data_IF_993353613141
#
_entry.id   IF_993353613141
#
_cell.length_a   1.000
_cell.length_b   1.000
_cell.length_c   1.000
_cell.angle_alpha   90.00
_cell.angle_beta   90.00
_cell.angle_gamma   90.00
#
_symmetry.space_group_name_H-M   'P 1'
#
loop_
_entity.id
_entity.type
_entity.pdbx_description
1 polymer ?
#
# COMPACT_ATOMS: atom_id res chain seq x y z
N UNK A 1 -20.12 48.10 21.41
CA UNK A 1 -20.11 49.47 21.58
C UNK A 1 -20.12 49.89 22.71
N UNK A 2 -18.44 49.87 23.59
CA UNK A 2 -18.13 50.39 24.64
C UNK A 2 -16.48 50.68 23.63
N UNK A 3 -16.44 51.83 23.81
CA UNK A 3 -14.64 52.37 23.46
C UNK A 3 -13.79 52.84 25.16
N UNK A 4 -12.42 53.03 24.54
CA UNK A 4 -11.44 54.08 25.43
C UNK A 4 -11.30 53.35 26.60
N UNK A 5 -10.05 53.90 27.10
CA UNK A 5 -9.26 54.29 26.45
C UNK A 5 -7.90 54.52 27.71
N UNK A 6 -6.85 54.70 27.36
CA UNK A 6 -5.52 55.04 28.38
C UNK A 6 -4.90 54.74 29.50
N UNK A 7 -3.94 54.80 29.96
CA UNK A 7 -3.11 55.37 30.16
C UNK A 7 -1.62 55.01 30.70
N UNK A 8 -0.73 55.43 29.81
CA UNK A 8 0.98 55.54 29.92
C UNK A 8 1.39 56.33 30.92
N UNK A 9 1.96 56.10 31.72
CA UNK A 9 3.55 56.29 32.70
C UNK A 9 4.54 55.85 32.68
N UNK A 10 5.68 55.64 32.08
CA UNK A 10 6.66 56.85 32.50
C UNK A 10 7.50 56.93 33.64
N UNK A 11 8.67 56.62 33.90
CA UNK A 11 9.74 57.08 34.49
C UNK A 11 10.11 56.80 35.38
N UNK A 12 11.22 56.60 36.52
CA UNK A 12 12.52 57.41 36.06
C UNK A 12 13.49 55.86 36.14
N UNK A 13 14.79 55.85 35.31
CA UNK A 13 16.19 56.36 35.32
C UNK A 13 16.71 56.51 36.58
N UNK A 14 18.07 56.15 36.91
CA UNK A 14 19.53 56.49 36.83
C UNK A 14 20.44 55.95 38.24
N UNK A 15 21.36 55.30 37.89
CA UNK A 15 22.84 55.80 38.58
C UNK A 15 23.32 54.65 39.23
N UNK A 16 24.74 54.49 38.80
CA UNK A 16 25.64 54.18 40.13
C UNK A 16 26.49 53.32 39.18
N UNK A 17 27.89 53.05 38.29
CA UNK A 17 29.10 53.56 38.72
C UNK A 17 30.04 52.21 39.70
N UNK A 18 30.84 52.26 38.62
CA UNK A 18 32.03 51.93 39.05
C UNK A 18 32.53 51.20 40.27
N UNK A 19 33.56 49.78 39.77
CA UNK A 19 34.43 48.76 40.98
C UNK A 19 34.36 47.46 40.20
N UNK A 20 35.51 46.61 40.15
CA UNK A 20 37.12 47.11 40.37
C UNK A 20 38.03 46.21 39.28
N UNK A 21 38.76 46.43 39.27
CA UNK A 21 40.30 45.66 37.96
C UNK A 21 39.97 44.37 39.03
N UNK A 22 40.22 43.07 37.93
CA UNK A 22 41.37 42.33 37.47
C UNK A 22 41.26 41.13 38.82
N UNK A 23 40.78 40.04 38.08
CA UNK A 23 41.91 38.66 37.66
C UNK A 23 41.76 37.70 36.48
N UNK A 24 42.64 38.35 35.98
CA UNK A 24 42.76 37.19 34.69
C UNK A 24 42.83 35.27 35.05
N UNK A 25 41.93 35.02 34.46
CA UNK A 25 42.21 33.22 34.24
C UNK A 25 41.42 33.10 32.94
N UNK A 26 42.38 32.72 32.21
CA UNK A 26 41.89 32.06 30.71
C UNK A 26 41.00 30.82 30.64
N UNK A 27 40.21 30.99 29.99
CA UNK A 27 39.59 30.01 29.68
C UNK A 27 38.85 30.06 27.96
N UNK A 28 39.77 29.50 26.99
CA UNK A 28 39.42 29.27 25.96
C UNK A 28 37.56 29.02 25.29
N UNK A 29 37.53 30.59 24.20
CA UNK A 29 37.14 30.75 23.00
C UNK A 29 35.41 30.15 22.74
N UNK A 30 34.76 30.76 21.87
CA UNK A 30 33.12 30.66 22.14
C UNK A 30 32.76 29.49 21.20
N UNK A 31 31.49 29.41 21.54
CA UNK A 31 30.52 29.24 20.56
C UNK A 31 28.92 29.45 21.18
N UNK A 32 28.29 30.15 20.48
CA UNK A 32 26.97 30.69 20.96
C UNK A 32 25.56 29.57 21.63
N UNK A 33 24.91 30.19 22.27
CA UNK A 33 23.57 29.75 22.46
C UNK A 33 22.75 29.26 20.39
N UNK A 34 21.99 28.43 20.31
CA UNK A 34 21.42 27.70 19.76
C UNK A 34 20.83 26.62 20.78
N UNK A 35 19.54 26.64 20.78
CA UNK A 35 18.62 25.53 21.19
C UNK A 35 18.24 25.27 19.96
N UNK A 36 19.32 24.06 19.64
CA UNK A 36 18.89 22.81 18.72
C UNK A 36 18.42 21.81 19.24
N UNK A 37 16.81 21.88 19.30
CA UNK A 37 16.27 20.89 19.26
C UNK A 37 16.62 19.75 18.30
N UNK A 38 17.25 18.63 18.53
CA UNK A 38 17.78 17.32 17.65
C UNK A 38 16.33 16.81 17.11
N UNK A 39 16.23 17.30 15.68
CA UNK A 39 15.26 16.53 14.86
C UNK A 39 16.03 15.65 14.70
N UNK A 40 15.96 14.28 15.34
CA UNK A 40 16.30 13.01 15.15
C UNK A 40 16.26 12.92 13.51
N UNK A 41 17.10 12.81 12.70
CA UNK A 41 16.85 12.61 11.56
C UNK A 41 16.63 10.85 11.20
N UNK A 42 15.81 10.81 11.31
CA UNK A 42 15.03 8.65 11.16
C UNK A 42 15.30 8.73 9.66
N UNK A 43 16.81 8.20 9.54
CA UNK A 43 17.70 7.03 8.28
C UNK A 43 16.09 6.22 8.05
N UNK A 44 15.93 6.80 7.00
CA UNK A 44 14.41 5.93 6.34
C UNK A 44 14.84 4.31 6.28
N UNK A 45 13.56 4.28 6.76
CA UNK A 45 13.91 2.89 7.12
C UNK A 45 14.27 1.83 5.38
N UNK A 46 15.03 0.97 5.39
CA UNK A 46 15.67 0.77 4.25
C UNK A 46 14.61 -0.51 3.97
N UNK A 47 14.22 -0.12 2.52
CA UNK A 47 13.01 -0.98 1.88
C UNK A 47 13.11 -2.52 1.30
N UNK A 48 12.34 -3.70 2.42
CA UNK A 48 12.59 -5.18 1.27
C UNK A 48 11.96 -5.10 0.21
N UNK A 49 13.09 -5.72 -0.83
CA UNK A 49 12.73 -6.55 -1.89
C UNK A 49 11.09 -6.74 -2.46
N UNK A 50 10.64 -5.97 -3.16
CA UNK A 50 9.04 -6.48 -4.11
C UNK A 50 9.22 -7.55 -4.87
N UNK A 51 8.86 -8.94 -3.90
CA UNK A 51 9.01 -10.15 -5.05
C UNK A 51 7.48 -10.40 -5.66
N UNK A 52 6.75 -9.55 -5.61
CA UNK A 52 5.59 -9.90 -6.31
C UNK A 52 5.95 -9.95 -7.65
N UNK A 53 5.07 -11.25 -8.34
CA UNK A 53 4.51 -11.34 -9.75
C UNK A 53 4.13 -10.52 -10.64
N UNK A 54 4.22 -9.26 -10.97
CA UNK A 54 3.05 -8.20 -11.56
C UNK A 54 2.46 -8.97 -12.56
N UNK A 55 2.85 -9.80 -13.38
CA UNK A 55 2.60 -9.93 -14.62
C UNK A 55 1.72 -10.62 -14.87
N UNK A 56 0.86 -11.70 -13.37
CA UNK A 56 0.20 -12.51 -13.34
C UNK A 56 -0.96 -11.71 -12.45
N UNK A 57 -0.97 -10.42 -12.19
CA UNK A 57 -2.26 -9.64 -11.24
C UNK A 57 -2.42 -9.26 -12.60
N UNK A 58 -4.22 -9.09 -13.32
CA UNK A 58 -5.07 -8.52 -14.15
C UNK A 58 -6.09 -7.83 -13.17
N UNK A 59 -6.77 -7.09 -14.10
CA UNK A 59 -8.04 -6.45 -14.05
C UNK A 59 -9.22 -7.52 -14.62
N UNK A 60 -9.74 -7.64 -13.23
CA UNK A 60 -11.33 -8.44 -13.40
C UNK A 60 -12.17 -8.15 -13.16
N UNK A 61 -13.56 -8.41 -13.54
CA UNK A 61 -14.84 -7.64 -13.39
C UNK A 61 -15.86 -8.67 -13.05
N UNK A 62 -16.41 -7.85 -11.92
CA UNK A 62 -17.43 -8.83 -11.02
C UNK A 62 -18.94 -9.07 -11.54
N UNK A 63 -18.86 -10.21 -12.23
CA UNK A 63 -20.27 -10.43 -13.37
C UNK A 63 -21.20 -10.96 -12.37
N UNK A 64 -21.33 -11.40 -11.22
CA UNK A 64 -22.25 -12.13 -10.06
C UNK A 64 -21.26 -12.41 -9.23
N UNK A 65 -22.26 -12.33 -7.97
CA UNK A 65 -21.69 -13.33 -7.19
C UNK A 65 -22.80 -13.05 -5.74
N UNK A 66 -22.86 -14.06 -4.93
CA UNK A 66 -23.57 -14.96 -4.18
C UNK A 66 -22.78 -15.28 -2.53
N UNK A 67 -23.87 -14.86 -1.52
CA UNK A 67 -23.07 -15.64 -0.37
C UNK A 67 -22.92 -17.12 -0.26
N UNK A 68 -21.84 -17.11 0.22
CA UNK A 68 -21.42 -18.60 0.43
C UNK A 68 -22.25 -19.63 1.42
N UNK A 69 -22.47 -20.72 0.79
CA UNK A 69 -23.44 -21.69 1.54
C UNK A 69 -23.32 -22.32 2.96
N UNK A 70 -21.97 -22.07 3.31
CA UNK A 70 -21.31 -22.48 4.37
C UNK A 70 -20.86 -21.52 5.15
N UNK A 71 -21.13 -20.33 4.84
CA UNK A 71 -20.12 -18.85 5.44
C UNK A 71 -20.90 -17.88 5.64
N UNK A 72 -20.64 -17.30 6.86
CA UNK A 72 -21.77 -15.80 6.50
C UNK A 72 -20.86 -14.76 6.24
N UNK A 73 -19.82 -14.71 6.38
CA UNK A 73 -18.59 -13.71 5.70
C UNK A 73 -18.45 -13.69 4.33
N UNK A 74 -18.63 -14.33 4.18
CA UNK A 74 -17.62 -14.92 2.25
C UNK A 74 -18.98 -14.59 1.43
N UNK A 75 -18.16 -14.53 0.38
CA UNK A 75 -18.79 -14.30 -0.79
C UNK A 75 -18.46 -15.19 -1.99
N UNK A 76 -18.85 -15.86 -2.84
CA UNK A 76 -18.81 -16.31 -4.06
C UNK A 76 -18.75 -15.61 -5.43
N UNK A 77 -17.45 -15.15 -6.08
CA UNK A 77 -17.78 -14.01 -6.68
C UNK A 77 -17.25 -15.07 -8.04
N UNK A 78 -18.24 -14.52 -9.42
CA UNK A 78 -17.90 -15.05 -10.55
C UNK A 78 -17.12 -13.66 -11.39
N UNK A 79 -16.08 -14.06 -11.80
CA UNK A 79 -15.01 -12.46 -12.34
C UNK A 79 -14.49 -12.98 -13.76
N UNK A 80 -14.79 -12.00 -14.56
CA UNK A 80 -14.20 -11.94 -15.66
C UNK A 80 -12.99 -11.76 -16.44
N UNK A 81 -12.14 -12.04 -16.19
CA UNK A 81 -10.53 -11.63 -16.65
C UNK A 81 -10.06 -11.34 -17.79
N UNK A 82 -11.01 -10.98 -18.70
CA UNK A 82 -10.85 -11.12 -20.51
C UNK A 82 -11.33 -11.73 -21.12
N UNK A 83 -11.76 -12.89 -20.38
CA UNK A 83 -12.79 -14.03 -21.37
C UNK A 83 -14.04 -14.44 -20.76
N UNK A 84 -15.02 -13.83 -21.06
CA UNK A 84 -16.32 -13.52 -20.97
C UNK A 84 -17.10 -15.34 -21.05
N UNK A 85 -16.43 -15.93 -21.53
CA UNK A 85 -16.75 -17.73 -21.65
C UNK A 85 -16.65 -18.22 -20.63
N UNK A 86 -15.48 -17.70 -19.79
CA UNK A 86 -14.62 -18.81 -18.75
C UNK A 86 -14.46 -17.74 -17.28
N UNK A 87 -15.43 -17.75 -16.68
CA UNK A 87 -15.65 -16.89 -15.74
C UNK A 87 -14.54 -17.55 -14.20
N UNK A 88 -14.11 -17.10 -13.84
CA UNK A 88 -13.38 -17.07 -12.80
C UNK A 88 -13.73 -17.26 -11.65
N UNK A 89 -14.21 -18.16 -10.68
CA UNK A 89 -14.93 -18.50 -9.39
C UNK A 89 -13.59 -18.10 -8.45
N UNK A 90 -14.16 -17.13 -7.74
CA UNK A 90 -13.01 -16.42 -6.61
C UNK A 90 -13.92 -16.35 -5.27
N UNK A 91 -13.57 -16.76 -4.12
CA UNK A 91 -14.25 -16.34 -2.98
C UNK A 91 -13.11 -15.36 -2.17
N UNK A 92 -14.33 -14.19 -1.86
CA UNK A 92 -14.17 -12.92 -1.28
C UNK A 92 -14.67 -12.91 0.13
N UNK A 93 -14.07 -12.10 1.24
CA UNK A 93 -14.80 -11.74 2.26
C UNK A 93 -14.93 -10.64 2.41
N UNK A 94 -14.38 -9.65 1.77
CA UNK A 94 -14.52 -7.79 1.65
C UNK A 94 -15.92 -7.94 1.55
N UNK A 95 -15.75 -6.65 2.51
CA UNK A 95 -17.65 -5.96 2.88
C UNK A 95 -18.00 -5.23 1.58
N UNK A 96 -17.09 -4.48 0.63
CA UNK A 96 -17.43 -3.71 -0.32
C UNK A 96 -17.54 -4.38 -1.96
N UNK A 97 -17.78 -6.09 -1.61
CA UNK A 97 -17.87 -6.52 -2.75
C UNK A 97 -19.50 -6.36 -4.05
N UNK A 98 -18.98 -5.73 -5.09
CA UNK A 98 -20.42 -5.19 -6.20
C UNK A 98 -20.32 -5.76 -7.18
N UNK A 99 -21.48 -5.99 -7.91
CA UNK A 99 -21.82 -6.01 -9.17
C UNK A 99 -21.08 -5.32 -10.02
N UNK A 100 -20.37 -5.24 -11.08
CA UNK A 100 -19.74 -4.47 -12.14
C UNK A 100 -18.75 -3.89 -11.42
N UNK A 101 -17.90 -4.21 -10.34
CA UNK A 101 -16.92 -3.51 -10.12
C UNK A 101 -15.83 -4.44 -10.60
N UNK A 102 -14.86 -3.52 -10.81
CA UNK A 102 -13.67 -3.69 -11.44
C UNK A 102 -12.55 -4.14 -10.18
N UNK A 103 -11.84 -5.20 -10.08
CA UNK A 103 -10.86 -5.04 -9.13
C UNK A 103 -9.96 -5.89 -9.41
N UNK A 104 -8.62 -6.05 -8.76
CA UNK A 104 -7.44 -6.55 -8.90
C UNK A 104 -7.50 -7.88 -8.95
N UNK A 105 -6.95 -9.20 -9.67
CA UNK A 105 -7.06 -10.45 -9.64
C UNK A 105 -5.60 -11.11 -9.45
N UNK A 106 -5.31 -11.64 -8.77
CA UNK A 106 -4.06 -12.58 -9.02
C UNK A 106 -4.34 -13.78 -9.08
N UNK A 107 -3.91 -14.26 -10.17
CA UNK A 107 -4.24 -15.69 -11.15
C UNK A 107 -3.79 -16.85 -10.02
N UNK A 108 -4.03 -18.26 -10.22
CA UNK A 108 -3.01 -18.97 -9.62
C UNK A 108 -1.88 -19.18 -10.41
N UNK A 109 -0.75 -19.00 -9.42
CA UNK A 109 0.69 -18.95 -9.69
C UNK A 109 0.99 -18.01 -9.33
N UNK A 110 0.62 -16.89 -8.92
CA UNK A 110 1.08 -15.59 -8.91
C UNK A 110 1.51 -15.62 -6.98
N UNK A 111 2.85 -15.13 -7.08
CA UNK A 111 3.69 -14.45 -5.89
C UNK A 111 3.02 -13.17 -5.73
N UNK A 112 2.65 -13.18 -3.96
CA UNK A 112 2.58 -11.65 -3.90
C UNK A 112 3.12 -11.59 -2.27
N UNK A 113 3.96 -10.46 -2.47
CA UNK A 113 4.72 -10.52 -1.22
C UNK A 113 3.70 -9.21 -0.43
N UNK A 114 3.03 -9.77 0.75
CA UNK A 114 2.29 -8.72 1.71
C UNK A 114 2.95 -8.23 2.49
N UNK A 115 3.20 -6.99 2.69
CA UNK A 115 3.62 -6.14 3.90
C UNK A 115 2.68 -6.66 5.68
N UNK A 116 3.11 -7.52 6.43
CA UNK A 116 2.18 -7.21 7.27
C UNK A 116 2.21 -5.99 8.49
N UNK A 117 1.50 -5.47 8.62
CA UNK A 117 1.10 -4.03 9.58
C UNK A 117 1.90 -3.93 10.75
N UNK A 118 1.45 -4.94 11.42
CA UNK A 118 2.07 -5.18 12.81
C UNK A 118 3.59 -5.48 12.76
N UNK A 119 4.53 -6.33 11.82
CA UNK A 119 5.97 -6.37 12.36
C UNK A 119 6.89 -5.97 10.88
N UNK A 120 5.83 -5.57 9.72
CA UNK A 120 6.87 -4.83 8.48
C UNK A 120 7.39 -5.51 8.12
N UNK A 121 7.16 -7.32 8.54
CA UNK A 121 8.11 -8.13 7.42
C UNK A 121 7.07 -8.44 6.41
N UNK A 122 7.50 -8.99 5.11
CA UNK A 122 7.36 -9.34 4.08
C UNK A 122 6.99 -10.69 4.28
N UNK A 123 5.56 -10.61 3.85
CA UNK A 123 5.37 -12.41 3.68
C UNK A 123 4.61 -12.82 2.37
N UNK A 124 5.72 -14.13 1.97
CA UNK A 124 5.24 -14.08 0.52
C UNK A 124 4.22 -15.50 0.66
N UNK A 125 3.00 -15.19 -0.15
CA UNK A 125 2.13 -15.72 -0.64
C UNK A 125 2.20 -16.21 -1.78
N UNK A 126 2.08 -17.49 -2.33
CA UNK A 126 1.59 -18.11 -3.26
C UNK A 126 -0.01 -18.49 -3.99
N UNK A 127 -0.81 -17.51 -4.60
CA UNK A 127 -1.84 -17.83 -4.94
C UNK A 127 -2.04 -19.63 -5.89
N UNK A 128 -2.67 -20.40 -5.33
CA UNK A 128 -3.36 -21.99 -5.26
C UNK A 128 -4.64 -21.64 -5.22
N UNK A 129 -4.61 -22.68 -6.76
CA UNK A 129 -6.29 -23.24 -6.25
C UNK A 129 -6.52 -24.02 -5.03
N UNK A 130 -7.58 -23.88 -4.55
CA UNK A 130 -7.59 -23.58 -2.74
C UNK A 130 -9.66 -24.12 -2.96
N UNK A 131 -9.86 -25.44 -2.27
CA UNK A 131 -10.73 -25.31 -1.78
C UNK A 131 -11.40 -24.81 -0.22
N UNK A 132 -12.84 -24.40 -0.25
CA UNK A 132 -13.00 -23.69 0.72
C UNK A 132 -14.32 -24.26 1.27
N UNK A 133 -14.64 -24.91 2.03
CA UNK A 133 -15.90 -25.34 2.85
C UNK A 133 -16.99 -25.73 1.70
N UNK A 134 -16.29 -26.63 0.43
CA UNK A 134 -16.98 -27.12 -0.79
C UNK A 134 -16.86 -26.10 -1.91
N UNK A 135 -16.57 -24.55 -1.95
CA UNK A 135 -16.14 -24.13 -2.82
C UNK A 135 -14.95 -23.87 -3.69
N UNK A 136 -15.17 -23.95 -4.85
CA UNK A 136 -13.35 -23.51 -5.51
C UNK A 136 -13.13 -22.10 -5.16
N UNK A 137 -12.12 -22.13 -5.16
CA UNK A 137 -11.55 -20.72 -5.36
C UNK A 137 -9.98 -20.48 -6.41
N UNK A 138 -10.11 -20.16 -7.80
CA UNK A 138 -9.13 -20.01 -8.29
C UNK A 138 -8.46 -18.85 -8.62
N UNK A 139 -8.48 -17.70 -7.40
CA UNK A 139 -7.23 -16.88 -7.47
C UNK A 139 -7.74 -16.12 -6.05
N UNK A 140 -6.86 -15.03 -5.62
CA UNK A 140 -7.67 -13.93 -4.67
C UNK A 140 -8.38 -12.69 -5.99
N UNK A 141 -8.85 -11.94 -4.96
CA UNK A 141 -9.27 -10.47 -5.45
C UNK A 141 -8.43 -9.55 -4.47
N UNK A 142 -7.33 -8.77 -4.57
CA UNK A 142 -6.75 -7.88 -3.82
C UNK A 142 -6.73 -6.99 -3.53
N UNK A 143 -6.65 -6.23 -2.28
CA UNK A 143 -6.79 -5.27 -1.54
C UNK A 143 -5.67 -4.28 -1.80
N UNK A 144 -5.66 -2.92 -1.52
CA UNK A 144 -4.49 -1.49 -1.42
C UNK A 144 -3.46 -2.73 -0.49
N UNK A 145 -3.79 -2.65 0.13
CA UNK A 145 -2.62 -3.32 1.40
C UNK A 145 -2.43 -4.79 0.85
N UNK A 146 -2.86 -5.58 0.53
CA UNK A 146 -1.88 -6.39 0.08
C UNK A 146 -1.13 -6.35 -1.83
N UNK A 147 -1.38 -5.58 -2.27
CA UNK A 147 -0.85 -4.96 -3.42
C UNK A 147 0.59 -3.91 -3.07
N UNK A 148 0.30 -3.47 -1.73
CA UNK A 148 1.59 -2.55 -0.94
C UNK A 148 1.19 -1.19 -1.27
N UNK A 149 0.06 -0.76 -1.86
CA UNK A 149 -0.35 0.43 -1.78
C UNK A 149 -0.52 1.25 -0.44
N UNK A 150 -1.62 0.67 0.27
CA UNK A 150 -1.21 0.95 1.49
C UNK A 150 -0.65 0.66 2.61
N UNK A 151 -1.00 0.50 3.73
CA UNK A 151 -0.33 -0.19 4.91
C UNK A 151 -1.55 -0.98 5.50
N UNK A 152 -2.55 -0.85 5.33
CA UNK A 152 -3.87 -1.44 5.71
C UNK A 152 -5.27 -0.74 4.74
N UNK A 153 -6.00 -1.69 4.76
CA UNK A 153 -7.15 -2.07 3.82
C UNK A 153 -8.80 -2.49 4.66
N UNK A 154 -10.21 -1.44 4.52
CA UNK A 154 -10.70 -1.96 5.16
C UNK A 154 -11.44 -3.00 4.06
N UNK A 155 -11.27 -3.15 2.50
CA UNK A 155 -11.52 -3.78 1.49
C UNK A 155 -10.74 -4.34 0.86
N UNK A 156 -11.53 -4.59 -0.55
CA UNK A 156 -10.74 -4.96 -1.94
C UNK A 156 -10.77 -3.43 -2.57
N UNK A 157 -9.78 -3.80 -3.34
CA UNK A 157 -9.53 -2.28 -4.58
C UNK A 157 -10.47 -2.37 -5.35
N UNK A 158 -11.07 -0.97 -6.21
CA UNK A 158 -12.48 -1.14 -6.93
C UNK A 158 -11.64 0.19 -7.50
N UNK A 159 -11.67 -0.12 -8.74
CA UNK A 159 -10.96 0.90 -10.23
C UNK A 159 -12.30 1.76 -10.61
N UNK A 160 -11.81 2.17 -10.88
CA UNK A 160 -13.32 3.10 -12.06
C UNK A 160 -13.41 2.64 -13.45
N UNK A 161 -14.67 2.88 -13.97
CA UNK A 161 -15.25 1.93 -15.21
C UNK A 161 -14.27 2.59 -15.74
N UNK A 162 -13.09 3.11 -16.44
CA UNK A 162 -11.70 3.09 -17.51
C UNK A 162 -10.98 1.88 -17.72
N UNK A 163 -10.81 1.15 -16.05
CA UNK A 163 -10.21 -0.13 -16.11
C UNK A 163 -10.36 -1.06 -17.07
N UNK A 164 -9.40 -1.74 -18.10
CA UNK A 164 -8.82 -2.39 -18.97
C UNK A 164 -9.65 -4.01 -18.87
N UNK A 165 -10.68 -5.05 -18.24
CA UNK A 165 -10.56 -5.90 -17.94
C UNK A 165 -9.85 -6.48 -18.85
N UNK A 166 -9.18 -7.60 -18.31
CA UNK A 166 -7.98 -8.66 -18.70
C UNK A 166 -6.64 -7.68 -18.78
N UNK A 167 -6.68 -6.54 -18.89
CA UNK A 167 -5.33 -6.23 -18.60
C UNK A 167 -4.53 -6.16 -17.35
N UNK A 168 -3.31 -6.01 -17.68
CA UNK A 168 -2.14 -5.73 -16.04
C UNK A 168 -2.82 -4.85 -15.25
N UNK A 169 -2.85 -5.00 -14.11
CA UNK A 169 -2.71 -4.28 -13.03
C UNK A 169 -2.05 -3.28 -12.81
N UNK A 170 -0.82 -3.59 -13.20
CA UNK A 170 0.25 -1.88 -13.13
C UNK A 170 0.46 -1.29 -14.41
N UNK A 171 -0.30 -1.60 -15.41
CA UNK A 171 -0.64 -0.50 -16.47
C UNK A 171 -1.99 0.28 -16.71
N UNK A 172 -2.35 -0.01 -15.00
CA UNK A 172 -3.29 0.95 -14.91
C UNK A 172 -2.86 2.36 -14.37
N UNK A 173 -2.73 3.40 -14.90
CA UNK A 173 -2.22 4.38 -14.60
C UNK A 173 -2.25 5.31 -13.15
N UNK A 174 -3.18 5.01 -12.48
CA UNK A 174 -3.64 5.36 -10.90
C UNK A 174 -2.50 4.16 -10.00
N UNK A 175 -2.03 2.85 -10.58
CA UNK A 175 -1.60 2.38 -9.55
C UNK A 175 0.00 1.90 -10.22
N UNK A 176 0.70 2.53 -11.27
CA UNK A 176 1.97 2.33 -11.23
C UNK A 176 2.77 3.68 -10.59
N UNK A 177 1.84 4.60 -10.63
CA UNK A 177 2.20 6.21 -10.25
C UNK A 177 2.28 5.91 -8.44
N UNK A 178 1.35 5.39 -7.85
CA UNK A 178 0.88 5.20 -6.45
C UNK A 178 2.24 3.97 -5.86
N UNK A 179 2.40 3.11 -6.51
CA UNK A 179 3.52 2.05 -6.56
C UNK A 179 4.82 2.46 -6.65
N UNK A 180 5.21 3.76 -7.33
CA UNK A 180 6.50 4.92 -7.90
C UNK A 180 6.44 5.38 -6.76
N UNK A 181 5.37 5.93 -5.93
CA UNK A 181 5.53 6.88 -5.00
C UNK A 181 6.45 6.15 -3.53
N UNK A 182 5.30 4.85 -3.67
CA UNK A 182 6.16 4.28 -2.42
C UNK A 182 7.57 3.46 -2.39
N UNK A 183 8.40 3.76 -3.78
CA UNK A 183 9.31 3.22 -4.07
C UNK A 183 9.57 1.92 -4.52
N UNK A 184 8.30 1.50 -4.96
CA UNK A 184 7.63 -0.17 -5.46
C UNK A 184 8.56 -0.32 -7.05
N UNK A 185 9.58 -0.75 -6.86
CA UNK A 185 9.66 -1.59 -8.18
C UNK A 185 9.14 -2.36 -9.72
N UNK A 186 7.84 -1.56 -10.15
CA UNK A 186 7.52 -2.78 -10.98
C UNK A 186 8.11 -2.80 -12.24
N UNK A 187 8.19 -4.63 -12.10
CA UNK A 187 9.02 -4.77 -13.56
C UNK A 187 8.33 -4.24 -15.01
N UNK A 188 9.15 -3.79 -15.76
CA UNK A 188 8.60 -3.36 -17.20
C UNK A 188 8.13 -4.51 -18.54
N UNK A 189 7.12 -4.02 -18.86
CA UNK A 189 5.78 -5.36 -18.86
C UNK A 189 6.65 -6.17 -19.75
N UNK A 190 6.50 -7.34 -19.72
CA UNK A 190 7.00 -8.51 -20.45
C UNK A 190 5.95 -8.85 -21.51
N UNK A 191 5.92 -9.13 -22.92
CA UNK A 191 5.05 -9.25 -23.70
C UNK A 191 4.29 -10.65 -23.33
N UNK A 192 2.90 -10.21 -23.78
CA UNK A 192 1.30 -10.71 -23.01
C UNK A 192 1.82 -12.77 -23.69
N UNK A 193 2.60 -12.69 -24.65
CA UNK A 193 2.71 -14.10 -25.37
C UNK A 193 3.79 -15.20 -24.32
N UNK A 194 3.28 -15.50 -23.13
CA UNK A 194 4.04 -16.40 -22.49
C UNK A 194 3.21 -17.99 -22.56
N UNK A 195 2.87 -18.96 -23.03
CA UNK A 195 2.28 -20.20 -22.76
C UNK A 195 2.51 -20.63 -21.44
N UNK A 196 1.82 -20.64 -21.04
CA UNK A 196 1.85 -21.55 -19.24
C UNK A 196 2.91 -22.97 -20.01
N UNK A 197 3.77 -23.27 -18.93
CA UNK A 197 4.63 -24.24 -18.81
C UNK A 197 3.09 -25.89 -18.88
N UNK A 198 2.78 -25.88 -19.99
CA UNK A 198 2.25 -27.07 -20.00
C UNK A 198 3.26 -28.28 -19.41
N UNK A 199 2.80 -28.83 -18.24
CA UNK A 199 3.56 -30.18 -17.30
C UNK A 199 3.40 -31.18 -18.21
N UNK A 200 3.84 -31.70 -19.33
CA UNK A 200 4.24 -32.60 -20.12
C UNK A 200 3.91 -33.97 -19.11
N UNK A 201 2.35 -34.31 -18.89
CA UNK A 201 2.57 -35.50 -17.95
C UNK A 201 3.18 -36.71 -19.14
N UNK A 202 4.26 -37.14 -18.72
CA UNK A 202 4.76 -38.70 -19.30
C UNK A 202 3.81 -39.82 -18.96
N UNK A 203 3.50 -39.99 -20.37
CA UNK A 203 2.70 -41.30 -20.04
C UNK A 203 4.11 -42.41 -19.86
N UNK A 204 4.15 -42.95 -18.58
CA UNK A 204 4.59 -44.06 -18.69
C UNK A 204 4.02 -45.76 -18.95
N UNK A 205 4.12 -45.57 -20.38
CA UNK A 205 3.39 -47.63 -20.88
C UNK A 205 4.80 -48.62 -20.23
#
# INVERSE_FOLDING_TARGET
>A
MMLQSLRCRAQPRAALLRGLRSQFAAFSSPTAAGQEAAVTEKKPPQQPVVETTWNTLVVGEIVDFHAHPQADRLNVCAVNIGDKDNLLQIICGAPNVRLGARVPVAKVGTRLAIKEPTTGDLKKLKIKKSKLRGEISQGMICSEAELGLADESDGILIFDDEAEVGAWVFEHGTIASRLEARGVSVPSPQPKDAPAPTETSLTQE
#
